data_IF_779936683531
#
_entry.id   IF_779936683531
#
_cell.length_a   1.000
_cell.length_b   1.000
_cell.length_c   1.000
_cell.angle_alpha   90.00
_cell.angle_beta   90.00
_cell.angle_gamma   90.00
#
_symmetry.space_group_name_H-M   'P 1'
#
loop_
_entity.id
_entity.type
_entity.pdbx_description
1 polymer ?
#
# COMPACT_ATOMS: atom_id res chain seq x y z
N UNK A 1 9.21 4.92 -12.84
CA UNK A 1 8.30 4.05 -13.12
C UNK A 1 6.67 3.84 -12.73
N UNK A 2 7.38 3.08 -11.54
CA UNK A 2 6.07 2.87 -10.50
C UNK A 2 5.06 3.75 -10.11
N UNK A 3 5.69 5.03 -9.89
CA UNK A 3 5.05 6.69 -9.11
C UNK A 3 3.94 7.06 -10.09
N UNK A 4 4.50 6.84 -11.66
CA UNK A 4 3.51 6.82 -12.69
C UNK A 4 2.58 6.26 -13.26
N UNK A 5 2.97 5.17 -12.33
CA UNK A 5 1.18 4.06 -12.94
C UNK A 5 0.44 4.37 -11.46
N UNK A 6 1.04 4.37 -10.03
CA UNK A 6 0.46 4.92 -8.94
C UNK A 6 -0.60 6.20 -9.30
N UNK A 7 -0.04 7.38 -10.08
CA UNK A 7 -0.77 8.53 -10.50
C UNK A 7 -1.94 7.79 -11.30
N UNK A 8 -1.35 7.81 -12.19
CA UNK A 8 -2.44 6.84 -13.28
C UNK A 8 -3.33 6.69 -12.61
N UNK A 9 -3.30 5.42 -11.52
CA UNK A 9 -4.33 4.77 -11.11
C UNK A 9 -5.25 5.70 -10.14
N UNK A 10 -4.70 6.80 -9.66
CA UNK A 10 -5.54 8.01 -9.12
C UNK A 10 -6.25 8.65 -10.01
N UNK A 11 -5.55 8.94 -10.98
CA UNK A 11 -6.51 10.02 -12.04
C UNK A 11 -7.95 8.57 -12.90
N UNK A 12 -7.63 7.30 -12.59
CA UNK A 12 -8.33 6.95 -12.87
C UNK A 12 -9.41 6.73 -12.16
N UNK A 13 -9.27 6.38 -10.67
CA UNK A 13 -10.59 6.99 -9.50
C UNK A 13 -10.81 8.12 -10.03
N UNK A 14 -10.24 9.37 -10.11
CA UNK A 14 -11.04 10.80 -9.95
C UNK A 14 -11.67 11.04 -11.24
N UNK A 15 -11.38 10.96 -11.98
CA UNK A 15 -11.61 11.14 -13.75
C UNK A 15 -12.70 10.24 -14.17
N UNK A 16 -12.77 8.96 -13.86
CA UNK A 16 -13.46 7.71 -14.25
C UNK A 16 -14.48 6.73 -13.40
N UNK A 17 -14.12 7.00 -12.65
CA UNK A 17 -14.85 6.15 -11.67
C UNK A 17 -14.70 4.85 -11.77
N UNK A 18 -13.80 4.06 -11.99
CA UNK A 18 -13.26 3.18 -12.83
C UNK A 18 -12.50 2.17 -11.91
N UNK A 19 -12.75 0.90 -11.01
CA UNK A 19 -12.65 0.28 -10.34
C UNK A 19 -11.25 -0.75 -11.15
N UNK A 20 -11.80 -1.31 -12.43
CA UNK A 20 -11.22 -2.60 -12.66
C UNK A 20 -9.65 -1.72 -13.39
N UNK A 21 -10.11 -0.57 -14.16
CA UNK A 21 -8.77 0.08 -14.53
C UNK A 21 -8.12 0.40 -13.76
N UNK A 22 -8.42 1.31 -12.80
CA UNK A 22 -7.58 2.10 -11.21
C UNK A 22 -6.52 0.38 -10.74
N UNK A 23 -7.72 -1.09 -10.23
CA UNK A 23 -6.52 -2.39 -10.06
C UNK A 23 -5.86 -2.26 -10.83
N UNK A 24 -5.98 -2.39 -12.49
CA UNK A 24 -5.10 -2.51 -13.63
C UNK A 24 -3.81 -1.84 -13.38
N UNK A 25 -3.88 -0.37 -13.32
CA UNK A 25 -2.76 0.79 -12.93
C UNK A 25 -1.66 0.26 -11.62
N UNK A 26 -2.50 -0.38 -10.56
CA UNK A 26 -2.13 -0.63 -9.27
C UNK A 26 -1.32 -1.94 -9.56
N UNK A 27 -1.30 -3.14 -10.79
CA UNK A 27 -0.72 -4.04 -11.06
C UNK A 27 0.50 -3.85 -11.55
N UNK A 28 0.00 -2.84 -12.76
CA UNK A 28 1.57 -2.83 -13.32
C UNK A 28 2.31 -1.95 -12.72
N UNK A 29 2.10 -0.77 -11.55
CA UNK A 29 2.92 -0.27 -10.80
C UNK A 29 3.85 -1.53 -10.39
N UNK A 30 3.58 -2.84 -9.77
CA UNK A 30 3.99 -3.81 -8.94
C UNK A 30 4.87 -4.52 -10.32
N UNK A 31 4.51 -5.02 -11.88
CA UNK A 31 4.87 -5.38 -12.62
C UNK A 31 6.31 -4.78 -13.60
N UNK A 32 6.19 -3.29 -13.34
CA UNK A 32 7.17 -2.80 -13.79
C UNK A 32 8.08 -2.53 -12.78
N UNK A 33 8.03 -2.46 -11.15
CA UNK A 33 9.02 -2.57 -10.26
C UNK A 33 9.98 -3.76 -10.51
N UNK A 34 9.02 -4.96 -10.41
CA UNK A 34 9.68 -6.36 -10.94
C UNK A 34 10.77 -6.30 -12.26
N UNK A 35 10.17 -5.80 -13.19
CA UNK A 35 10.84 -6.08 -14.49
C UNK A 35 11.99 -4.97 -14.40
N UNK A 36 12.35 -3.99 -13.82
CA UNK A 36 13.29 -3.29 -13.50
C UNK A 36 14.37 -3.76 -12.33
N UNK A 37 13.88 -4.51 -11.35
CA UNK A 37 14.36 -4.58 -10.69
C UNK A 37 14.88 -6.36 -10.60
N UNK A 38 14.55 -7.13 -11.53
CA UNK A 38 14.75 -8.79 -11.02
C UNK A 38 15.92 -8.86 -11.41
N UNK A 39 16.66 -8.03 -12.14
CA UNK A 39 17.82 -8.14 -12.81
C UNK A 39 19.73 -7.87 -11.93
N UNK A 40 18.77 -6.38 -10.53
CA UNK A 40 19.86 -5.85 -9.57
C UNK A 40 19.22 -5.44 -8.71
N UNK A 41 19.56 -5.55 -7.41
CA UNK A 41 19.09 -5.23 -5.72
C UNK A 41 18.59 -3.64 -6.15
N UNK A 42 17.49 -3.35 -6.43
CA UNK A 42 16.98 -1.60 -6.09
C UNK A 42 17.98 -1.25 -5.75
N UNK A 43 18.68 -0.09 -5.85
CA UNK A 43 19.39 0.85 -5.14
C UNK A 43 18.66 2.62 -4.94
N UNK A 44 17.52 2.47 -5.30
CA UNK A 44 16.94 3.50 -4.63
C UNK A 44 16.25 3.88 -2.96
N UNK A 45 15.97 4.99 -2.66
CA UNK A 45 15.54 5.82 -1.91
C UNK A 45 14.54 4.35 -1.15
N UNK A 46 14.69 4.22 0.27
CA UNK A 46 13.86 2.92 0.73
C UNK A 46 12.61 3.56 1.23
N UNK A 47 12.08 4.91 0.86
CA UNK A 47 10.68 4.90 1.49
C UNK A 47 9.92 4.27 -0.41
N UNK A 48 10.61 4.64 -1.59
CA UNK A 48 9.85 4.35 -2.78
C UNK A 48 10.14 2.69 -2.84
N UNK A 49 10.86 1.94 -2.15
CA UNK A 49 10.65 0.31 -2.14
C UNK A 49 9.45 -0.25 -1.72
N UNK A 50 8.87 0.36 -0.85
CA UNK A 50 7.67 0.05 -0.30
C UNK A 50 6.46 0.04 -1.31
N UNK A 51 6.40 1.21 -2.06
CA UNK A 51 5.10 1.83 -3.20
C UNK A 51 4.44 0.76 -3.74
N UNK A 52 5.61 0.08 -4.62
CA UNK A 52 5.03 -0.90 -5.73
C UNK A 52 4.42 -2.26 -4.90
N UNK A 53 5.09 -2.48 -3.48
CA UNK A 53 4.46 -3.61 -2.72
C UNK A 53 3.35 -2.86 -2.37
N UNK A 54 2.52 -2.05 -1.72
CA UNK A 54 1.90 -1.67 -1.22
C UNK A 54 0.63 -1.09 -2.77
N UNK A 55 0.98 -1.19 -3.89
CA UNK A 55 0.33 -0.97 -4.91
C UNK A 55 -0.27 -2.18 -5.41
N UNK A 56 0.41 -3.10 -5.60
CA UNK A 56 0.56 -4.41 -5.71
C UNK A 56 -0.99 -4.93 -4.85
N UNK A 57 -0.51 -4.78 -3.37
CA UNK A 57 -1.47 -4.69 -2.76
C UNK A 57 -3.24 -4.23 -2.20
N UNK A 58 -2.88 -3.03 -2.72
CA UNK A 58 -4.34 -2.21 -3.11
C UNK A 58 -4.71 -2.47 -4.27
N UNK A 59 -4.10 -2.95 -5.49
CA UNK A 59 -4.80 -3.51 -6.51
C UNK A 59 -5.59 -5.47 -6.48
N UNK A 60 -4.58 -5.87 -5.04
CA UNK A 60 -5.77 -7.02 -4.82
C UNK A 60 -4.46 -8.60 -5.80
N UNK A 61 -3.52 -8.06 -5.90
CA UNK A 61 -2.22 -8.94 -6.64
C UNK A 61 -1.54 -9.23 -5.66
N UNK A 62 -1.71 -10.52 -4.69
CA UNK A 62 -0.82 -11.20 -4.41
C UNK A 62 -0.19 -11.72 -5.03
N UNK A 63 -0.13 -12.33 -6.00
CA UNK A 63 1.28 -12.90 -6.33
C UNK A 63 2.43 -12.03 -6.79
N UNK A 64 2.13 -10.60 -7.70
CA UNK A 64 2.99 -9.39 -7.26
C UNK A 64 3.72 -9.41 -6.32
N UNK A 65 2.87 -8.88 -4.83
CA UNK A 65 2.85 -8.61 -3.98
C UNK A 65 3.98 -9.40 -2.84
N UNK A 66 3.83 -10.94 -3.67
CA UNK A 66 4.80 -11.99 -2.92
C UNK A 66 6.30 -12.01 -3.94
N UNK A 67 6.19 -11.57 -5.34
CA UNK A 67 7.17 -11.81 -6.06
C UNK A 67 7.92 -10.16 -5.69
N UNK A 68 7.35 -9.17 -5.35
CA UNK A 68 8.03 -8.00 -4.59
C UNK A 68 8.86 -8.43 -3.38
N UNK A 69 7.67 -9.15 -2.92
CA UNK A 69 8.44 -9.19 -0.98
C UNK A 69 9.50 -9.94 -1.00
N UNK A 70 9.88 -11.16 -1.97
CA UNK A 70 11.27 -11.39 -2.41
C UNK A 70 12.44 -10.63 -2.55
N UNK A 71 12.26 -9.38 -3.38
CA UNK A 71 13.14 -8.68 -3.56
C UNK A 71 13.49 -7.30 -2.25
N UNK A 72 12.56 -7.41 -1.51
CA UNK A 72 12.81 -6.15 -0.19
C UNK A 72 13.72 -6.63 0.69
N UNK A 73 14.30 -5.88 1.18
CA UNK A 73 15.20 -5.97 2.36
C UNK A 73 14.53 -6.64 3.55
N UNK A 74 15.26 -7.68 4.05
CA UNK A 74 15.68 -8.59 5.20
C UNK A 74 15.82 -7.90 6.34
N UNK A 75 16.62 -6.98 6.39
CA UNK A 75 17.05 -6.32 7.33
C UNK A 75 17.09 -4.76 7.54
N UNK A 76 16.87 -3.84 8.48
CA UNK A 76 16.65 -2.70 8.71
C UNK A 76 17.88 -1.65 7.96
N UNK A 77 18.05 -1.37 7.27
CA UNK A 77 19.26 -0.19 6.95
C UNK A 77 18.72 1.16 7.54
N UNK A 78 19.13 1.46 8.14
CA UNK A 78 19.17 2.97 9.72
C UNK A 78 19.28 4.03 9.28
N UNK A 79 20.42 4.09 7.96
CA UNK A 79 20.70 5.67 7.64
C UNK A 79 19.54 5.58 6.01
N UNK A 80 19.18 4.49 5.34
CA UNK A 80 18.44 4.51 4.62
C UNK A 80 16.87 4.20 4.67
N UNK A 81 16.10 4.06 5.49
CA UNK A 81 14.66 3.05 5.86
C UNK A 81 14.33 3.96 7.52
N UNK A 82 13.51 4.47 6.93
CA UNK A 82 12.43 4.82 8.52
C UNK A 82 11.77 3.41 9.15
N UNK A 83 12.10 2.89 10.51
CA UNK A 83 12.20 1.39 11.32
C UNK A 83 10.85 1.51 11.28
N UNK A 84 9.69 2.45 11.59
CA UNK A 84 8.39 2.05 11.27
C UNK A 84 7.64 1.77 9.98
N UNK A 85 8.41 2.44 8.77
CA UNK A 85 7.96 1.91 7.34
C UNK A 85 8.21 0.41 7.34
N UNK A 86 9.43 0.28 7.64
CA UNK A 86 10.34 -0.72 7.38
C UNK A 86 9.62 -2.37 8.24
N UNK A 87 9.24 -1.71 9.57
CA UNK A 87 8.50 -2.93 10.26
C UNK A 87 7.04 -3.31 9.93
N UNK A 88 6.57 -2.48 9.82
CA UNK A 88 4.97 -2.25 8.91
C UNK A 88 5.17 -3.29 7.57
N UNK A 89 5.94 -2.72 6.83
CA UNK A 89 5.87 -3.41 5.70
C UNK A 89 6.39 -5.29 5.81
N UNK A 90 7.18 -5.37 6.88
CA UNK A 90 7.79 -6.86 7.58
C UNK A 90 6.52 -7.80 8.09
N UNK A 91 5.81 -6.62 8.53
CA UNK A 91 4.53 -7.55 9.14
C UNK A 91 3.52 -7.95 8.01
N UNK A 92 3.45 -7.20 7.28
CA UNK A 92 2.30 -7.39 6.23
C UNK A 92 2.90 -8.59 5.31
N UNK A 93 4.33 -8.38 4.70
CA UNK A 93 5.09 -10.21 4.03
C UNK A 93 4.63 -11.11 5.19
N UNK A 94 4.79 -11.22 6.71
CA UNK A 94 5.27 -12.40 7.58
C UNK A 94 4.05 -12.58 7.82
N UNK A 95 2.76 -11.96 7.90
CA UNK A 95 1.57 -12.50 8.23
C UNK A 95 0.61 -12.92 7.08
N UNK A 96 0.68 -11.97 5.93
CA UNK A 96 -0.36 -12.55 4.57
C UNK A 96 0.34 -13.03 3.16
N UNK A 97 1.77 -13.46 3.55
CA UNK A 97 2.13 -13.46 2.30
C UNK A 97 3.18 -14.56 2.12
N UNK A 98 3.54 -14.93 3.40
CA UNK A 98 4.82 -15.96 3.91
C UNK A 98 3.95 -16.95 4.87
N UNK A 99 3.41 -16.35 5.63
CA UNK A 99 2.36 -16.92 6.77
C UNK A 99 3.31 -17.30 8.11
N UNK A 100 4.03 -16.80 8.27
CA UNK A 100 5.37 -16.52 9.37
C UNK A 100 5.37 -15.97 10.66
N UNK A 101 4.48 -16.72 10.93
CA UNK A 101 3.75 -16.44 12.51
C UNK A 101 5.07 -15.59 13.58
N UNK A 102 5.84 -16.07 13.77
CA UNK A 102 7.27 -16.01 14.61
C UNK A 102 7.81 -14.69 13.99
N UNK A 103 8.19 -14.49 12.67
CA UNK A 103 8.67 -13.25 12.11
C UNK A 103 7.44 -11.73 11.80
N UNK A 104 6.11 -12.03 12.09
CA UNK A 104 5.23 -11.13 12.29
C UNK A 104 4.68 -11.01 13.70
N UNK A 105 5.08 -11.51 14.59
CA UNK A 105 5.33 -11.10 15.95
C UNK A 105 6.16 -10.37 16.54
N UNK A 106 7.48 -10.95 15.70
CA UNK A 106 8.89 -9.99 16.15
C UNK A 106 8.93 -8.01 15.09
N UNK A 107 8.50 -8.31 14.17
CA UNK A 107 7.28 -7.08 13.23
C UNK A 107 7.01 -6.05 14.17
N UNK A 108 5.97 -6.79 14.71
CA UNK A 108 4.98 -6.08 15.35
C UNK A 108 5.74 -5.44 16.91
N UNK A 109 6.79 -6.41 17.37
CA UNK A 109 7.38 -5.95 18.30
C UNK A 109 8.10 -5.03 18.07
N UNK A 110 8.62 -4.93 17.57
CA UNK A 110 9.52 -3.71 16.83
C UNK A 110 8.79 -2.70 16.50
N UNK A 111 8.16 -2.84 15.23
CA UNK A 111 7.02 -1.77 15.73
C UNK A 111 6.28 -0.94 16.53
N UNK A 112 5.94 -1.49 17.85
CA UNK A 112 5.82 -1.07 18.73
C UNK A 112 6.42 0.03 19.89
N UNK A 113 7.75 -0.35 18.98
CA UNK A 113 8.66 0.62 20.24
C UNK A 113 8.76 1.54 18.72
N UNK A 114 8.53 1.66 17.63
CA UNK A 114 8.39 3.34 17.15
C UNK A 114 7.09 4.16 17.29
N UNK A 115 7.21 5.21 17.42
CA UNK A 115 6.91 6.27 18.05
C UNK A 115 5.82 6.74 16.49
N UNK A 116 6.17 6.90 15.77
CA UNK A 116 5.21 7.01 14.31
C UNK A 116 4.41 6.26 13.98
N UNK A 117 4.33 4.69 13.96
CA UNK A 117 3.57 4.12 14.09
C UNK A 117 2.63 3.76 15.28
N UNK A 118 2.90 4.30 16.40
CA UNK A 118 1.86 4.35 17.50
C UNK A 118 0.13 5.84 16.96
N UNK A 119 0.98 6.61 16.18
CA UNK A 119 0.32 7.99 16.01
C UNK A 119 -0.20 8.02 14.84
N UNK A 120 0.08 6.46 14.00
CA UNK A 120 -0.59 6.93 12.20
C UNK A 120 -1.61 5.41 11.99
N UNK A 121 -1.77 4.87 13.42
CA UNK A 121 -2.23 3.76 12.98
C UNK A 121 -2.32 2.30 12.44
N UNK A 122 -0.71 3.17 11.99
CA UNK A 122 -0.54 1.15 11.45
C UNK A 122 -0.58 0.34 12.44
N UNK A 123 0.32 0.74 13.82
CA UNK A 123 0.29 -0.16 14.80
C UNK A 123 -1.06 -1.36 15.53
N UNK A 124 -1.83 -0.06 15.16
CA UNK A 124 -3.59 -0.79 15.96
C UNK A 124 -4.21 -1.52 14.26
N UNK A 125 -3.41 -1.63 13.58
CA UNK A 125 -3.87 -2.03 12.19
C UNK A 125 -3.24 -3.70 12.64
N UNK A 126 -1.99 -3.50 12.79
CA UNK A 126 -1.58 -4.90 12.97
C UNK A 126 -1.68 -5.58 13.75
N UNK A 127 -1.58 -5.06 14.89
CA UNK A 127 -2.58 -5.79 15.99
C UNK A 127 -3.71 -6.27 15.85
N UNK A 128 -4.71 -5.67 15.25
CA UNK A 128 -6.02 -5.91 14.64
C UNK A 128 -6.03 -7.10 13.86
N UNK A 129 -5.06 -7.47 12.68
CA UNK A 129 -4.88 -8.74 11.92
C UNK A 129 -4.15 -10.04 12.75
N UNK A 130 -3.26 -9.59 13.93
CA UNK A 130 -3.20 -10.34 14.49
C UNK A 130 -4.05 -11.18 15.29
N UNK A 131 -5.05 -10.56 16.12
CA UNK A 131 -6.01 -10.35 17.05
C UNK A 131 -7.61 -11.17 16.00
N UNK A 132 -7.84 -10.48 14.84
CA UNK A 132 -8.66 -11.02 14.36
C UNK A 132 -9.93 -9.79 14.50
N UNK A 133 -9.28 -8.78 15.25
CA UNK A 133 -10.35 -7.52 16.06
C UNK A 133 -10.71 -6.43 15.22
N UNK A 134 -12.08 -7.01 14.57
CA UNK A 134 -12.34 -5.78 13.57
C UNK A 134 -12.75 -4.09 13.87
N UNK A 135 -12.92 -3.88 15.71
CA UNK A 135 -12.91 -2.80 15.80
C UNK A 135 -11.58 -1.76 15.64
N UNK A 136 -10.90 -2.55 16.32
CA UNK A 136 -9.57 -2.34 16.13
C UNK A 136 -8.60 -1.48 15.09
N UNK A 137 -9.32 -3.08 13.97
CA UNK A 137 -8.66 -2.36 12.78
C UNK A 137 -9.64 -1.22 12.13
N UNK A 138 -10.87 -1.17 12.55
CA UNK A 138 -11.87 0.19 11.57
C UNK A 138 -10.77 1.73 12.61
N UNK A 139 -10.76 1.01 14.19
CA UNK A 139 -10.32 2.38 14.56
C UNK A 139 -8.64 2.76 13.61
N UNK A 140 -7.52 1.80 13.67
CA UNK A 140 -5.99 2.38 13.31
C UNK A 140 -6.55 2.84 11.40
N UNK A 141 -7.65 2.32 10.74
CA UNK A 141 -7.50 2.70 9.48
C UNK A 141 -8.06 3.73 9.14
N UNK A 142 -8.93 4.34 10.29
CA UNK A 142 -9.35 6.29 10.44
C UNK A 142 -8.52 6.63 10.76
N UNK A 143 -7.18 6.37 11.87
CA UNK A 143 -5.76 6.80 12.06
C UNK A 143 -5.17 7.28 10.45
N UNK A 144 -5.05 5.88 10.53
CA UNK A 144 -4.23 5.64 9.02
C UNK A 144 -4.76 7.17 7.83
N UNK A 145 -5.81 6.82 7.29
CA UNK A 145 -6.70 8.07 6.57
C UNK A 145 -6.34 9.43 7.13
N UNK A 146 -6.48 9.54 8.46
CA UNK A 146 -5.94 10.99 9.08
C UNK A 146 -4.93 11.20 8.71
N UNK A 147 -3.92 10.33 9.10
CA UNK A 147 -2.11 10.82 8.77
C UNK A 147 -2.17 11.08 7.40
N UNK A 148 -2.68 10.26 6.81
CA UNK A 148 -2.77 10.53 5.28
C UNK A 148 -2.90 11.55 4.96
N UNK A 149 -4.05 12.25 5.13
CA UNK A 149 -5.13 13.34 5.02
C UNK A 149 -3.49 15.10 5.66
N UNK A 150 -3.12 14.79 6.66
CA UNK A 150 -2.22 15.16 7.66
C UNK A 150 -1.67 15.72 6.94
N UNK A 151 -0.54 14.79 5.93
CA UNK A 151 1.06 14.48 5.65
C UNK A 151 0.30 15.06 4.27
N UNK A 152 -0.64 15.01 3.39
CA UNK A 152 -1.24 16.02 2.37
C UNK A 152 -1.42 17.64 2.61
N UNK A 153 -1.88 17.93 3.42
CA UNK A 153 -1.83 19.16 3.96
C UNK A 153 -0.50 19.70 4.17
N UNK A 154 0.08 18.99 4.84
CA UNK A 154 1.37 19.76 4.79
C UNK A 154 2.41 19.68 4.33
N UNK A 155 2.53 18.67 3.07
CA UNK A 155 3.27 18.92 2.04
C UNK A 155 2.45 20.37 0.66
N UNK A 156 1.25 20.39 1.00
CA UNK A 156 0.21 21.58 0.63
C UNK A 156 0.75 23.01 1.33
N UNK A 157 0.97 23.44 2.21
CA UNK A 157 1.41 24.49 3.21
C UNK A 157 2.73 24.58 2.99
N UNK A 158 3.40 23.52 2.24
CA UNK A 158 4.88 24.16 2.38
C UNK A 158 5.96 23.48 1.11
N UNK A 159 4.50 23.56 -0.26
CA UNK A 159 4.88 23.84 -1.22
C UNK A 159 6.16 22.80 -1.82
N UNK A 160 5.77 21.51 -0.88
CA UNK A 160 6.93 20.73 -0.95
C UNK A 160 6.72 19.03 -1.93
N UNK A 161 5.62 19.29 -2.68
CA UNK A 161 5.52 18.62 -3.25
C UNK A 161 4.43 19.03 -4.84
N UNK A 162 4.56 18.55 -5.91
CA UNK A 162 4.16 18.93 -7.36
C UNK A 162 2.59 19.05 -7.07
N UNK A 163 2.04 20.11 -7.06
CA UNK A 163 0.45 20.37 -7.97
C UNK A 163 -0.39 18.55 -8.36
N UNK A 164 0.36 17.89 -9.29
CA UNK A 164 0.04 16.85 -9.98
C UNK A 164 -0.18 15.77 -8.34
N UNK A 165 0.45 15.78 -8.15
CA UNK A 165 1.22 14.50 -6.91
C UNK A 165 -0.20 15.58 -6.03
N UNK A 166 -0.20 16.23 -5.33
CA UNK A 166 -1.18 16.90 -4.44
C UNK A 166 -2.70 16.64 -4.54
N UNK A 167 -2.77 16.78 -5.75
CA UNK A 167 -4.44 17.08 -6.35
C UNK A 167 -4.66 15.32 -6.62
N UNK A 168 -4.19 14.57 -6.74
CA UNK A 168 -4.40 12.99 -7.25
C UNK A 168 -3.87 12.06 -6.06
N UNK A 169 -2.68 12.01 -5.52
CA UNK A 169 -1.91 10.95 -4.06
C UNK A 169 -2.73 11.07 -3.24
N UNK A 170 -2.84 13.07 -2.69
CA UNK A 170 -3.15 13.48 -1.68
C UNK A 170 -5.08 12.99 -1.82
N UNK A 171 -5.95 13.12 -2.86
CA UNK A 171 -7.51 12.90 -2.79
C UNK A 171 -7.41 11.31 -2.14
N UNK A 172 -6.78 10.48 -2.30
CA UNK A 172 -7.09 9.28 -2.45
C UNK A 172 -6.29 8.20 -1.22
N UNK A 173 -6.40 7.47 -0.15
CA UNK A 173 -5.62 6.81 0.74
C UNK A 173 -5.69 5.44 0.40
N UNK A 174 -4.25 5.08 -0.85
CA UNK A 174 -4.19 3.72 -1.56
C UNK A 174 -3.94 2.70 -0.20
N UNK A 175 -2.98 3.25 0.53
CA UNK A 175 -2.30 2.44 1.42
C UNK A 175 -3.59 2.13 2.34
N UNK A 176 -4.21 3.25 2.85
CA UNK A 176 -5.76 2.29 3.22
C UNK A 176 -6.72 1.20 2.73
N UNK A 177 -6.63 1.68 1.14
CA UNK A 177 -7.01 0.39 0.41
C UNK A 177 -6.56 -1.00 0.35
N UNK A 178 -5.26 -1.26 0.16
CA UNK A 178 -4.24 -2.20 0.63
C UNK A 178 -5.10 -2.56 1.92
N UNK A 179 -4.74 -1.82 3.31
CA UNK A 179 -5.29 -2.73 3.88
C UNK A 179 -6.74 -3.28 4.08
N UNK A 180 -7.80 -2.41 3.46
CA UNK A 180 -9.09 -2.65 3.45
C UNK A 180 -9.24 -4.16 2.82
N UNK A 181 -8.15 -4.19 1.85
CA UNK A 181 -8.15 -5.85 1.13
C UNK A 181 -7.95 -7.24 1.65
N UNK A 182 -6.47 -6.39 2.41
CA UNK A 182 -5.99 -7.64 3.45
C UNK A 182 -7.22 -7.98 4.53
N UNK A 183 -7.98 -7.01 5.34
CA UNK A 183 -8.88 -7.50 5.90
C UNK A 183 -10.07 -7.91 6.22
N UNK A 184 -10.76 -7.82 4.60
CA UNK A 184 -11.39 -8.57 4.02
C UNK A 184 -10.91 -10.52 3.67
N UNK A 185 -9.80 -10.32 2.73
CA UNK A 185 -9.02 -11.58 2.94
C UNK A 185 -8.80 -12.20 3.99
N UNK A 186 -8.69 -11.68 5.59
CA UNK A 186 -8.51 -12.37 6.45
C UNK A 186 -9.94 -12.18 7.13
N UNK A 187 -10.74 -12.15 6.59
CA UNK A 187 -12.30 -12.61 7.38
C UNK A 187 -12.35 -11.53 8.37
N UNK A 188 -11.91 -10.60 8.25
CA UNK A 188 -12.10 -9.17 9.10
C UNK A 188 -13.27 -8.33 8.59
N UNK A 189 -14.37 -7.63 9.12
CA UNK A 189 -15.58 -7.29 8.36
C UNK A 189 -15.13 -5.72 8.54
N UNK A 190 -15.21 -5.24 6.99
CA UNK A 190 -15.36 -3.86 6.66
C UNK A 190 -16.28 -3.20 6.69
N UNK A 191 -16.01 -2.06 6.88
CA UNK A 191 -17.02 -0.62 6.42
C UNK A 191 -17.42 -0.93 5.49
N UNK A 192 -18.99 -0.11 4.89
CA UNK A 192 -19.01 0.00 3.57
C UNK A 192 -18.79 1.62 3.10
N UNK A 193 -18.37 2.30 4.00
CA UNK A 193 -17.45 3.47 3.56
C UNK A 193 -16.48 4.09 4.24
N UNK A 194 -15.19 4.40 3.66
CA UNK A 194 -13.96 5.02 4.07
C UNK A 194 -13.87 6.30 3.88
N UNK A 195 -13.40 7.26 4.45
CA UNK A 195 -12.88 8.63 3.93
C UNK A 195 -11.54 8.49 3.13
N UNK A 196 -11.61 9.44 1.62
CA UNK A 196 -10.27 9.01 0.92
C UNK A 196 -10.31 7.65 0.19
N UNK A 197 -11.61 6.71 0.91
CA UNK A 197 -10.90 5.23 0.10
C UNK A 197 -12.34 4.84 -0.58
N UNK A 198 -12.79 5.48 -2.09
CA UNK A 198 -14.10 5.40 -2.86
C UNK A 198 -14.59 4.02 -2.78
N UNK A 199 -15.79 3.93 -1.98
CA UNK A 199 -16.23 2.70 -2.20
C UNK A 199 -16.32 1.55 -3.20
N UNK A 200 -16.45 2.40 -4.61
CA UNK A 200 -16.50 1.37 -5.61
C UNK A 200 -15.14 0.84 -5.74
N UNK A 201 -13.96 0.84 -5.40
CA UNK A 201 -12.94 0.65 -5.32
C UNK A 201 -13.04 -0.90 -4.44
N UNK A 202 -13.17 -0.33 -3.30
CA UNK A 202 -14.17 -1.48 -2.19
C UNK A 202 -14.80 -2.92 -3.01
N UNK A 203 -15.42 -2.32 -3.48
CA UNK A 203 -16.50 -3.23 -4.33
C UNK A 203 -16.30 -3.93 -5.27
N UNK A 204 -15.19 -3.63 -6.00
CA UNK A 204 -13.90 -3.42 -7.14
C UNK A 204 -13.39 -5.04 -6.86
N UNK A 205 -13.39 -6.11 -7.46
CA UNK A 205 -12.74 -7.41 -7.47
C UNK A 205 -11.45 -7.07 -8.15
N UNK A 206 -10.04 -7.23 -7.26
CA UNK A 206 -9.13 -7.60 -8.19
C UNK A 206 -8.72 -8.47 -9.34
N UNK A 207 -8.61 -7.84 -10.67
CA UNK A 207 -8.34 -8.77 -11.76
C UNK A 207 -7.04 -8.93 -11.87
N UNK A 208 -6.69 -10.35 -12.03
CA UNK A 208 -4.90 -10.73 -12.41
C UNK A 208 -5.07 -10.37 -13.47
N UNK A 209 -3.31 -9.27 -13.71
CA UNK A 209 -2.71 -9.16 -15.19
C UNK A 209 -2.10 -10.18 -15.83
N UNK A 210 -2.16 -9.87 -17.08
CA UNK A 210 -0.68 -11.10 -17.94
C UNK A 210 0.60 -10.23 -17.28
N UNK A 211 1.67 -11.03 -17.72
CA UNK A 211 2.60 -10.87 -17.02
C UNK A 211 3.63 -9.43 -17.31
N UNK A 212 2.86 -9.06 -18.62
CA UNK A 212 3.48 -8.19 -19.35
C UNK A 212 2.94 -6.79 -19.55
N UNK A 213 1.36 -6.92 -18.96
CA UNK A 213 0.66 -5.56 -19.37
C UNK A 213 1.02 -4.15 -18.97
N UNK A 214 1.86 -4.03 -17.55
CA UNK A 214 2.85 -3.03 -17.72
C UNK A 214 3.62 -2.85 -19.00
N UNK A 215 3.64 -3.28 -20.11
CA UNK A 215 4.43 -2.61 -21.68
C UNK A 215 3.17 -2.10 -22.39
N UNK A 216 1.82 -2.34 -21.98
CA UNK A 216 0.85 -2.07 -22.86
C UNK A 216 0.23 -0.84 -22.84
N UNK A 217 0.16 -0.31 -23.81
CA UNK A 217 -0.78 1.23 -23.56
C UNK A 217 -2.18 0.69 -23.20
N UNK A 218 -2.68 1.21 -22.31
CA UNK A 218 -4.08 1.43 -21.96
C UNK A 218 -5.03 1.13 -23.01
N UNK A 219 -5.71 0.60 -23.25
CA UNK A 219 -7.18 0.62 -24.21
C UNK A 219 -7.71 1.91 -23.79
N UNK A 220 -7.52 2.72 -24.79
CA UNK A 220 -7.91 4.21 -24.38
C UNK A 220 -9.64 3.86 -25.28
N UNK A 221 -10.59 3.58 -24.12
CA UNK A 221 -11.83 3.90 -24.06
C UNK A 221 -12.29 4.71 -24.26
#
# INVERSE_FOLDING_TARGET
>A
MATAYRMMAACAVLMRMDGVETNAWFGRSGQAFLATNSRSPYQGPAAGRALPFRDALAGGDLGVARAIAALLPTVLREDEEFADEFFFQRFLIAQFLTANAKEAAMALEALSTCREAAEDGRLLICEAFQRGNQESFAQGLMELIEAHRTRYVDLTQREAAPDIELCTLGAICIDGLAMVRLASAAGIAIADQYPLIPNFLIATAPTPLAANAWLSEPSVV
#
